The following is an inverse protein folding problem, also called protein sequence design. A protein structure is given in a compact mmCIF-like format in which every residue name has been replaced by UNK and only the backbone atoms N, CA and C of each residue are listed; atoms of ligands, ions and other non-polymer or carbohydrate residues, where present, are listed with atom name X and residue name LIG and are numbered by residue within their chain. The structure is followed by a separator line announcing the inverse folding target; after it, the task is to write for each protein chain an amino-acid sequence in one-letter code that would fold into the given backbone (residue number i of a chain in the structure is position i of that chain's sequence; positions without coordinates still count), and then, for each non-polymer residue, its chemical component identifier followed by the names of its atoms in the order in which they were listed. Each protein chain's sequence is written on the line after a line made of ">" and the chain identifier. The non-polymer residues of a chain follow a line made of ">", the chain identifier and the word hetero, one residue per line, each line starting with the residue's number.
data_IF_460712066399
#
_entry.id   IF_460712066399
#
_cell.length_a   1.000
_cell.length_b   1.000
_cell.length_c   1.000
_cell.angle_alpha   90.00
_cell.angle_beta   90.00
_cell.angle_gamma   90.00
#
_symmetry.space_group_name_H-M   'P 1'
#
loop_
_entity.id
_entity.type
_entity.pdbx_description
1 polymer ?
#
# COMPACT_ATOMS: atom_id res chain seq x y z
N UNK A 1 7.55 -10.00 11.14
CA UNK A 1 6.58 -8.77 10.81
C UNK A 1 7.31 -8.25 9.76
N UNK A 2 7.48 -8.46 8.56
CA UNK A 2 8.51 -7.93 7.82
C UNK A 2 7.53 -6.17 8.07
N UNK A 3 8.80 -5.41 7.06
CA UNK A 3 8.31 -3.99 7.09
C UNK A 3 9.08 -3.57 5.85
N UNK A 4 8.40 -2.54 5.25
CA UNK A 4 8.73 -2.19 3.93
C UNK A 4 8.65 -0.22 3.60
N UNK A 5 9.13 0.29 3.77
CA UNK A 5 8.57 1.60 2.76
C UNK A 5 8.02 1.72 1.84
N UNK A 6 6.75 2.38 1.86
CA UNK A 6 6.12 3.24 0.74
C UNK A 6 5.58 4.32 0.43
N UNK A 7 5.16 4.98 -0.58
CA UNK A 7 4.63 5.81 -0.67
C UNK A 7 3.10 6.34 0.48
N UNK A 8 3.32 7.41 1.07
CA UNK A 8 2.45 7.88 1.98
C UNK A 8 0.90 8.06 0.47
N UNK A 9 0.06 7.29 1.36
CA UNK A 9 -1.61 7.78 0.22
C UNK A 9 -1.96 8.97 0.97
N UNK A 10 -1.50 9.18 1.96
CA UNK A 10 -2.10 10.58 2.05
C UNK A 10 -1.38 12.03 1.40
N UNK A 11 -0.16 12.05 1.05
CA UNK A 11 0.65 12.47 -0.08
C UNK A 11 -0.12 12.74 -1.20
N UNK A 12 -0.64 13.57 -1.95
CA UNK A 12 -0.95 14.05 -2.95
C UNK A 12 0.34 13.43 -4.14
N UNK A 13 1.68 14.40 -3.52
CA UNK A 13 2.85 14.61 -4.11
C UNK A 13 3.90 13.38 -4.31
N UNK A 14 3.71 12.63 -3.53
CA UNK A 14 4.24 11.16 -3.51
C UNK A 14 5.78 11.47 -2.79
N UNK A 15 5.86 12.81 -2.32
CA UNK A 15 6.94 13.16 -1.67
C UNK A 15 7.05 12.33 -0.28
N UNK A 16 6.15 11.68 0.49
CA UNK A 16 6.71 11.03 1.57
C UNK A 16 6.89 9.79 1.33
N UNK A 17 6.99 9.05 2.57
CA UNK A 17 7.42 7.85 2.51
C UNK A 17 6.93 7.25 3.92
N UNK A 18 6.12 6.12 4.51
CA UNK A 18 5.48 5.68 5.49
C UNK A 18 6.42 4.05 5.48
N UNK A 19 6.98 3.83 6.54
CA UNK A 19 7.14 2.92 7.05
C UNK A 19 5.76 1.58 7.49
N UNK A 20 5.37 0.70 6.72
CA UNK A 20 4.25 -0.18 6.67
C UNK A 20 4.66 -1.77 7.25
N UNK A 21 4.30 -1.88 8.48
CA UNK A 21 4.37 -3.20 8.98
C UNK A 21 3.62 -4.02 8.69
N UNK A 22 4.02 -5.52 8.54
CA UNK A 22 2.42 -6.35 7.82
C UNK A 22 2.54 -7.63 8.17
N UNK A 23 1.49 -8.48 8.26
CA UNK A 23 1.55 -10.21 8.46
C UNK A 23 1.40 -10.82 6.73
N UNK A 24 2.51 -11.67 6.56
CA UNK A 24 2.22 -12.26 5.06
C UNK A 24 0.91 -13.56 5.46
N UNK A 25 -0.05 -12.51 5.04
CA UNK A 25 -1.29 -13.41 4.79
C UNK A 25 -1.87 -13.46 3.46
N UNK A 26 -2.57 -14.64 3.07
CA UNK A 26 -2.76 -14.84 1.52
C UNK A 26 -4.70 -14.71 1.95
N UNK A 27 -5.32 -14.25 0.09
CA UNK A 27 -4.55 -13.42 -0.72
C UNK A 27 -3.74 -12.12 -0.65
N UNK A 28 -3.96 -11.45 0.55
CA UNK A 28 -3.48 -9.67 0.97
C UNK A 28 -2.74 -9.63 2.13
N UNK A 29 -1.75 -8.78 2.60
CA UNK A 29 -1.14 -8.71 3.21
C UNK A 29 -1.72 -8.12 4.07
N UNK A 30 -2.04 -8.65 5.36
CA UNK A 30 -2.48 -7.76 6.63
C UNK A 30 -1.84 -6.72 7.06
N UNK A 31 -1.84 -5.37 6.94
CA UNK A 31 -1.21 -4.02 7.02
C UNK A 31 -1.29 -4.00 9.26
N UNK A 32 -0.45 -3.79 9.72
CA UNK A 32 -0.78 -3.68 11.31
C UNK A 32 -0.18 -2.32 11.52
N UNK A 33 0.71 -1.80 10.92
CA UNK A 33 0.78 0.04 11.23
C UNK A 33 1.74 0.65 10.09
N UNK A 34 1.09 1.66 10.04
CA UNK A 34 1.67 2.58 8.65
C UNK A 34 2.16 4.01 9.60
N UNK A 35 3.57 3.84 9.39
CA UNK A 35 4.39 4.77 10.41
C UNK A 35 5.00 5.92 9.39
N UNK A 36 4.61 7.31 9.90
CA UNK A 36 4.64 8.00 9.49
C UNK A 36 6.27 8.88 9.48
N UNK A 37 7.40 9.84 9.17
CA UNK A 37 7.84 10.19 9.61
C UNK A 37 8.42 10.99 10.56
N UNK A 38 6.91 11.34 11.48
CA UNK A 38 6.86 12.20 12.58
C UNK A 38 6.45 10.50 13.46
N UNK A 39 6.57 9.63 13.35
CA UNK A 39 6.55 8.41 14.07
C UNK A 39 4.96 7.67 14.49
N UNK A 40 4.41 8.45 13.71
CA UNK A 40 2.62 8.07 13.94
C UNK A 40 2.20 7.54 13.56
N UNK A 41 1.41 6.91 13.82
CA UNK A 41 0.81 5.43 13.04
C UNK A 41 -0.34 5.82 12.76
N UNK A 42 -0.35 6.31 11.19
CA UNK A 42 -1.18 6.52 10.50
C UNK A 42 -2.54 5.51 10.11
N UNK A 43 -2.29 4.29 10.25
CA UNK A 43 -3.54 3.24 9.83
C UNK A 43 -4.59 3.50 10.36
N UNK A 44 -4.84 4.37 11.26
CA UNK A 44 -6.35 4.07 11.40
C UNK A 44 -7.24 5.66 10.62
N UNK A 45 -6.17 6.54 10.13
CA UNK A 45 -6.44 7.47 9.63
C UNK A 45 -7.01 7.07 7.86
N UNK A 46 -6.34 6.55 7.45
CA UNK A 46 -6.16 6.01 6.30
C UNK A 46 -7.74 4.70 5.65
N UNK A 47 -8.23 5.74 4.44
CA UNK A 47 -9.40 5.27 4.37
C UNK A 47 -8.94 3.85 3.05
N UNK A 48 -10.07 2.87 3.27
CA UNK A 48 -9.93 1.50 3.03
C UNK A 48 -9.31 1.55 1.10
N UNK A 49 -9.28 2.49 0.72
CA UNK A 49 -8.34 2.55 -0.40
C UNK A 49 -7.33 2.74 -0.05
N UNK A 50 -6.42 3.81 0.80
CA UNK A 50 -5.48 3.91 0.82
C UNK A 50 -4.65 2.68 1.53
N UNK A 51 -5.50 1.59 1.88
CA UNK A 51 -5.34 0.43 2.87
C UNK A 51 -4.63 -0.44 1.74
N UNK A 52 -5.57 -0.47 0.44
CA UNK A 52 -5.18 -0.94 -0.50
C UNK A 52 -4.13 -0.53 -1.71
N UNK A 53 -4.14 0.71 -1.56
CA UNK A 53 -2.57 1.26 -2.49
C UNK A 53 -1.00 0.68 -1.64
N UNK A 54 -1.10 0.89 -0.09
CA UNK A 54 -0.07 0.04 0.96
C UNK A 54 -0.07 -1.41 0.74
N UNK A 55 -1.06 -2.21 0.32
CA UNK A 55 -0.95 -3.57 0.06
C UNK A 55 -0.29 -4.04 -1.49
N UNK A 56 -1.13 -3.38 -2.34
CA UNK A 56 -0.35 -3.17 -3.69
C UNK A 56 1.09 -3.11 -4.04
N UNK A 57 1.83 -2.17 -3.13
CA UNK A 57 2.86 -1.56 -2.91
C UNK A 57 3.98 -2.96 -2.93
N UNK A 58 3.68 -3.00 -1.07
CA UNK A 58 4.32 -4.57 -0.86
C UNK A 58 3.65 -5.51 -2.04
N UNK A 59 2.80 -5.88 -2.42
CA UNK A 59 2.67 -7.01 -3.45
C UNK A 59 3.66 -6.56 -4.75
N UNK A 60 3.74 -5.70 -4.77
CA UNK A 60 4.75 -5.54 -6.05
C UNK A 60 5.90 -5.18 -5.71
N UNK A 61 6.97 -5.30 -4.37
CA UNK A 61 7.76 -5.50 -3.55
C UNK A 61 8.08 -6.96 -4.17
N UNK A 62 7.83 -7.86 -3.51
CA UNK A 62 7.51 -9.30 -3.34
C UNK A 62 7.90 -10.18 -4.92
N UNK A 63 7.33 -9.61 -5.67
CA UNK A 63 7.57 -9.62 -7.50
C UNK A 63 6.68 -10.99 -7.46
N UNK A 64 7.22 -11.20 -8.65
CA UNK A 64 6.27 -12.68 -9.33
C UNK A 64 6.50 -13.89 -8.93
N UNK A 65 7.18 -13.93 -7.60
CA UNK A 65 7.33 -15.40 -7.03
C UNK A 65 5.74 -14.90 -6.45
N UNK A 66 5.42 -16.65 -6.82
CA UNK A 66 3.96 -16.66 -6.43
C UNK A 66 3.40 -16.81 -4.83
N UNK A 67 2.90 -15.62 -4.67
CA UNK A 67 1.23 -15.24 -4.00
C UNK A 67 0.78 -14.11 -4.35
N UNK A 68 1.29 -13.06 -5.14
CA UNK A 68 0.89 -11.52 -5.26
C UNK A 68 0.32 -11.69 -6.59
N UNK A 69 -0.17 -12.36 -7.41
CA UNK A 69 -0.70 -12.31 -8.90
C UNK A 69 -1.13 -11.51 -9.04
N UNK A 70 -2.75 -11.10 -8.44
CA UNK A 70 -3.37 -10.08 -8.24
C UNK A 70 -3.02 -8.52 -8.59
N UNK A 71 -1.66 -8.69 -8.13
CA UNK A 71 -1.10 -7.09 -8.93
C UNK A 71 -0.97 -7.10 -9.89
N UNK A 72 -0.98 -7.99 -10.83
CA UNK A 72 -0.93 -7.74 -12.32
C UNK A 72 -2.10 -7.28 -12.86
N UNK A 73 -3.42 -7.41 -12.02
CA UNK A 73 -4.31 -6.81 -12.43
C UNK A 73 -5.38 -5.50 -12.11
N UNK A 74 -4.27 -4.91 -11.25
CA UNK A 74 -4.82 -3.69 -10.09
C UNK A 74 -4.22 -2.50 -10.70
N UNK A 75 -3.84 -2.33 -12.33
CA UNK A 75 -3.03 -1.20 -13.10
C UNK A 75 -4.05 -1.15 -13.65
N UNK A 76 -5.57 -1.17 -13.20
CA UNK A 76 -6.53 -0.88 -13.88
C UNK A 76 -7.34 0.60 -12.70
N UNK A 77 -7.01 0.65 -11.66
CA UNK A 77 -7.51 1.57 -10.84
C UNK A 77 -7.35 3.10 -10.83
N UNK A 78 -6.09 3.36 -11.75
CA UNK A 78 -5.95 4.67 -12.09
C UNK A 78 -6.28 5.27 -13.24
N UNK A 79 -6.84 4.76 -14.01
CA UNK A 79 -7.78 5.76 -14.64
C UNK A 79 -8.57 6.79 -14.33
N UNK A 80 -7.84 7.97 -14.55
CA UNK A 80 -8.52 9.29 -14.16
C UNK A 80 -10.49 9.13 -14.72
N UNK A 81 -11.07 9.93 -13.97
CA UNK A 81 -12.35 9.96 -14.42
C UNK A 81 -12.29 11.10 -15.94
N UNK A 82 -12.61 10.21 -16.84
CA UNK A 82 -12.66 11.04 -17.78
C UNK A 82 -13.52 12.31 -18.05
N UNK A 83 -12.83 13.31 -18.55
CA UNK A 83 -13.37 14.75 -18.30
C UNK A 83 -14.76 14.62 -19.42
N UNK A 84 -15.88 14.82 -18.90
CA UNK A 84 -17.14 15.16 -19.55
C UNK A 84 -17.04 16.51 -20.40
#
# INVERSE_FOLDING_TARGET
>A
MPAHYCINPLDPYAEQEVLVSYDEHRPFVSIRSAVDEEGYDILSDLSEDCVRILQLEIAVYHGHSEPYAWAQHAIDVVAAPAAA
#
